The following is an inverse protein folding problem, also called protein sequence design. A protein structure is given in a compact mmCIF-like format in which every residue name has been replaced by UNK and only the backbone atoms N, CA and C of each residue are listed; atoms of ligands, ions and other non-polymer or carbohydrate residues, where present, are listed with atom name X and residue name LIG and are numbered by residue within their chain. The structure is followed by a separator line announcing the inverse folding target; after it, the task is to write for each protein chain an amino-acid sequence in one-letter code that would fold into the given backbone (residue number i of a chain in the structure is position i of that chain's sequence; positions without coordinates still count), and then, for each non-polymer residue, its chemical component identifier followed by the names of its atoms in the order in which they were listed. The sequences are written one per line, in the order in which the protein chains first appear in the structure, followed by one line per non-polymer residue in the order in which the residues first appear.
data_IF_472287076663
#
_entry.id   IF_472287076663
#
_cell.length_a   1.000
_cell.length_b   1.000
_cell.length_c   1.000
_cell.angle_alpha   90.00
_cell.angle_beta   90.00
_cell.angle_gamma   90.00
#
_symmetry.space_group_name_H-M   'P 1'
#
loop_
_entity.id
_entity.type
_entity.pdbx_description
1 polymer ?
#
# COMPACT_ATOMS: atom_id res chain seq x y z
N UNK A 1 -17.85 -20.96 0.27
CA UNK A 1 -16.52 -21.77 -0.14
C UNK A 1 -15.41 -20.83 -0.96
N UNK A 2 -15.96 -19.75 -1.78
CA UNK A 2 -15.11 -19.16 -2.65
C UNK A 2 -13.71 -18.09 -1.61
N UNK A 3 -14.59 -17.70 -0.07
CA UNK A 3 -13.64 -17.12 0.70
C UNK A 3 -12.90 -17.45 1.15
N UNK A 4 -12.74 -19.27 1.26
CA UNK A 4 -11.60 -20.26 1.68
C UNK A 4 -10.76 -19.77 1.00
N UNK A 5 -11.14 -20.29 -0.49
CA UNK A 5 -10.04 -20.38 -1.71
C UNK A 5 -9.18 -19.17 -1.84
N UNK A 6 -9.73 -17.75 -1.59
CA UNK A 6 -8.87 -16.68 -1.49
C UNK A 6 -7.95 -16.49 -0.47
N UNK A 7 -7.98 -16.90 0.84
CA UNK A 7 -7.19 -16.86 1.71
C UNK A 7 -6.00 -18.16 1.26
N UNK A 8 -6.55 -19.31 1.43
CA UNK A 8 -5.35 -20.13 0.85
C UNK A 8 -4.77 -19.91 -0.11
N UNK A 9 -5.25 -19.14 -1.50
CA UNK A 9 -4.56 -18.73 -2.69
C UNK A 9 -3.52 -17.38 -2.23
N UNK A 10 -3.89 -16.72 -1.42
CA UNK A 10 -3.36 -15.46 -0.60
C UNK A 10 -1.68 -16.55 0.02
N UNK A 11 -2.21 -17.16 1.12
CA UNK A 11 -1.12 -17.83 1.85
C UNK A 11 -0.27 -18.49 1.45
N UNK A 12 -0.38 -19.14 0.26
CA UNK A 12 0.53 -19.65 -0.78
C UNK A 12 1.18 -18.82 -1.61
N UNK A 13 0.54 -17.90 -2.31
CA UNK A 13 1.35 -17.31 -3.11
C UNK A 13 2.04 -15.85 -2.27
N UNK A 14 1.62 -15.33 -1.24
CA UNK A 14 2.92 -14.78 -0.49
C UNK A 14 3.56 -15.13 -0.07
N UNK A 15 3.82 -16.44 0.13
CA UNK A 15 5.11 -17.23 0.60
C UNK A 15 5.85 -17.55 -0.38
N UNK A 16 5.53 -17.97 -1.26
CA UNK A 16 5.92 -17.66 -3.12
C UNK A 16 6.86 -16.62 -3.36
N UNK A 17 5.53 -15.51 -3.64
CA UNK A 17 5.92 -14.06 -3.75
C UNK A 17 7.17 -13.26 -3.23
N UNK A 18 7.12 -13.51 -1.56
CA UNK A 18 8.58 -12.86 -1.04
C UNK A 18 9.25 -13.42 -1.20
N UNK A 19 9.60 -14.96 -0.77
CA UNK A 19 10.34 -15.77 -1.54
C UNK A 19 11.31 -15.46 -2.71
N UNK A 20 10.74 -15.99 -3.85
CA UNK A 20 10.93 -15.10 -5.08
C UNK A 20 11.59 -13.86 -5.20
N UNK A 21 10.56 -12.86 -4.38
CA UNK A 21 11.50 -11.75 -4.76
C UNK A 21 12.96 -11.12 -4.30
N UNK A 22 12.80 -11.87 -2.74
CA UNK A 22 13.84 -11.73 -1.85
C UNK A 22 15.05 -12.38 -2.54
N UNK A 23 14.90 -13.76 -3.17
CA UNK A 23 15.99 -13.89 -3.85
C UNK A 23 16.71 -13.56 -5.05
N UNK A 24 15.69 -12.86 -5.96
CA UNK A 24 15.89 -11.60 -7.02
C UNK A 24 16.75 -11.25 -7.29
N UNK A 25 15.98 -10.01 -5.58
CA UNK A 25 16.75 -8.71 -5.47
C UNK A 25 18.48 -8.99 -4.63
N UNK A 26 18.82 -10.38 -3.99
CA UNK A 26 19.88 -10.49 -3.55
C UNK A 26 20.81 -11.11 -5.06
N UNK A 27 20.33 -12.31 -5.33
CA UNK A 27 20.74 -12.63 -6.95
C UNK A 27 21.10 -12.29 -7.97
N UNK A 28 20.30 -11.27 -8.44
CA UNK A 28 19.56 -11.06 -10.06
C UNK A 28 19.47 -9.62 -10.41
N UNK A 29 19.46 -8.98 -9.32
CA UNK A 29 19.13 -7.43 -9.31
C UNK A 29 20.88 -6.66 -9.08
N UNK A 30 21.23 -6.23 -10.10
CA UNK A 30 22.52 -5.24 -9.96
C UNK A 30 22.09 -4.00 -9.45
N UNK A 31 22.67 -3.79 -8.18
CA UNK A 31 22.75 -2.59 -7.39
C UNK A 31 22.45 -1.04 -7.82
N UNK A 32 23.59 -0.79 -9.10
CA UNK A 32 23.70 0.49 -9.35
C UNK A 32 22.38 0.85 -10.62
N UNK A 33 22.25 -0.08 -11.04
CA UNK A 33 21.12 0.18 -12.12
C UNK A 33 19.26 -0.44 -12.17
N UNK A 34 19.37 -0.51 -10.47
CA UNK A 34 17.78 -1.43 -10.36
C UNK A 34 17.31 -2.85 -11.91
N UNK A 35 18.29 -2.69 -12.56
CA UNK A 35 18.22 -3.90 -14.15
C UNK A 35 18.01 -5.45 -13.28
N UNK A 36 17.51 -6.19 -14.00
CA UNK A 36 17.71 -7.86 -13.86
C UNK A 36 18.75 -7.73 -14.92
N UNK A 37 20.04 -8.97 -13.94
CA UNK A 37 21.02 -9.49 -15.27
C UNK A 37 20.28 -10.45 -15.99
N UNK A 38 21.11 -10.48 -17.07
CA UNK A 38 20.42 -11.66 -17.77
C UNK A 38 19.93 -12.85 -17.70
N UNK A 39 20.71 -13.45 -16.81
CA UNK A 39 19.84 -15.00 -16.05
C UNK A 39 18.97 -14.86 -15.12
N UNK A 40 18.56 -13.47 -14.53
CA UNK A 40 17.69 -13.26 -13.54
C UNK A 40 16.15 -13.10 -14.78
N UNK A 41 16.26 -12.85 -16.10
CA UNK A 41 15.04 -12.86 -16.55
C UNK A 41 14.07 -13.60 -16.06
N UNK A 42 14.32 -14.74 -16.47
CA UNK A 42 13.54 -16.10 -16.38
C UNK A 42 13.21 -15.85 -15.11
N UNK A 43 13.40 -15.64 -13.68
CA UNK A 43 12.82 -15.68 -12.45
C UNK A 43 11.92 -14.46 -12.41
N UNK A 44 12.20 -13.28 -12.96
CA UNK A 44 11.81 -11.82 -12.96
C UNK A 44 10.15 -12.61 -13.70
N UNK A 45 10.27 -13.09 -14.87
CA UNK A 45 8.80 -13.14 -15.91
C UNK A 45 7.96 -14.32 -14.62
N UNK A 46 8.48 -15.11 -14.33
CA UNK A 46 8.38 -16.55 -13.42
C UNK A 46 7.49 -15.41 -11.73
N UNK A 47 8.31 -14.70 -11.33
CA UNK A 47 7.80 -13.78 -10.10
C UNK A 47 6.76 -13.23 -10.71
N UNK A 48 6.70 -12.24 -12.19
CA UNK A 48 5.76 -11.21 -12.30
C UNK A 48 4.04 -12.27 -13.05
N UNK A 49 4.02 -13.45 -13.36
CA UNK A 49 3.58 -14.20 -13.69
C UNK A 49 2.65 -14.82 -12.71
N UNK A 50 3.24 -15.56 -11.18
CA UNK A 50 2.52 -15.87 -10.22
C UNK A 50 1.94 -14.38 -9.44
N UNK A 51 2.44 -13.58 -9.43
CA UNK A 51 2.18 -12.36 -8.79
C UNK A 51 0.88 -12.10 -9.55
N UNK A 52 0.92 -11.81 -10.77
CA UNK A 52 -0.30 -11.22 -11.36
C UNK A 52 -1.20 -11.94 -11.17
N UNK A 53 -1.27 -13.65 -11.66
CA UNK A 53 -2.15 -14.77 -11.63
C UNK A 53 -2.89 -14.49 -10.03
N UNK A 54 -2.33 -14.67 -9.32
CA UNK A 54 -2.82 -14.39 -7.76
C UNK A 54 -3.22 -13.20 -7.66
N UNK A 55 -3.27 -12.10 -8.25
CA UNK A 55 -3.72 -10.77 -8.03
C UNK A 55 -4.84 -11.51 -8.23
N UNK A 56 -5.31 -11.61 -10.14
CA UNK A 56 -6.40 -11.80 -10.63
C UNK A 56 -7.33 -12.85 -9.98
N UNK A 57 -6.82 -13.91 -9.47
CA UNK A 57 -7.97 -14.93 -9.15
C UNK A 57 -8.13 -14.69 -7.66
N UNK A 58 -7.63 -14.05 -7.01
CA UNK A 58 -8.58 -12.91 -5.52
C UNK A 58 -9.38 -11.84 -6.12
N UNK A 59 -9.11 -11.48 -6.84
CA UNK A 59 -9.98 -10.01 -7.10
C UNK A 59 -11.45 -11.13 -7.62
N UNK A 60 -11.34 -11.68 -8.94
CA UNK A 60 -12.09 -12.84 -9.53
C UNK A 60 -12.83 -13.44 -8.39
N UNK A 61 -12.62 -14.37 -7.37
CA UNK A 61 -12.80 -14.91 -6.22
C UNK A 61 -13.41 -14.37 -5.15
N UNK A 62 -13.16 -13.17 -5.02
CA UNK A 62 -13.46 -12.18 -3.74
C UNK A 62 -14.72 -11.46 -4.34
N UNK A 63 -14.87 -10.83 -5.41
CA UNK A 63 -15.88 -9.88 -6.47
C UNK A 63 -17.38 -10.81 -6.92
N UNK A 64 -16.66 -12.42 -7.12
CA UNK A 64 -18.14 -13.48 -7.60
C UNK A 64 -18.27 -14.05 -6.38
N UNK A 65 -18.20 -13.72 -5.01
CA UNK A 65 -18.65 -14.25 -3.59
C UNK A 65 -19.75 -13.33 -3.51
N UNK A 66 -20.81 -14.45 -3.69
CA UNK A 66 -22.39 -14.05 -3.94
C UNK A 66 -23.01 -13.74 -2.05
N UNK A 67 -22.06 -14.49 -1.22
CA UNK A 67 -22.40 -15.35 0.14
C UNK A 67 -22.34 -13.47 1.10
N UNK A 68 -23.30 -13.13 1.49
CA UNK A 68 -23.74 -12.50 2.93
C UNK A 68 -22.49 -12.29 3.30
N UNK A 69 -21.34 -11.24 3.26
CA UNK A 69 -20.19 -10.85 3.99
C UNK A 69 -21.17 -10.52 4.81
N UNK A 70 -21.62 -11.14 6.34
CA UNK A 70 -21.51 -10.97 7.79
C UNK A 70 -21.15 -9.74 8.40
N UNK A 71 -21.77 -7.94 8.02
CA UNK A 71 -21.86 -7.24 8.44
C UNK A 71 -20.90 -7.33 10.37
N UNK A 72 -20.20 -8.52 10.68
CA UNK A 72 -20.05 -8.80 11.95
C UNK A 72 -18.37 -8.09 11.76
N UNK A 73 -17.99 -6.54 12.43
CA UNK A 73 -17.40 -6.11 13.09
C UNK A 73 -16.78 -6.73 13.95
N UNK A 74 -16.41 -8.11 13.62
CA UNK A 74 -15.93 -9.28 14.70
C UNK A 74 -14.81 -8.63 15.26
N UNK A 75 -15.04 -7.98 16.44
CA UNK A 75 -13.54 -7.38 18.01
C UNK A 75 -12.28 -7.25 16.77
N UNK A 76 -12.23 -6.10 16.47
CA UNK A 76 -10.46 -5.30 15.67
C UNK A 76 -9.29 -6.08 17.09
N UNK A 77 -8.90 -7.57 16.22
CA UNK A 77 -7.95 -8.26 17.48
C UNK A 77 -7.14 -7.48 17.23
N UNK A 78 -6.11 -7.62 18.27
CA UNK A 78 -5.26 -6.83 18.97
C UNK A 78 -4.07 -6.86 18.13
N UNK A 79 -3.70 -7.71 17.11
CA UNK A 79 -2.81 -8.07 15.96
C UNK A 79 -3.57 -6.57 14.84
N UNK A 80 -4.53 -6.63 14.49
CA UNK A 80 -4.60 -5.58 13.38
C UNK A 80 -4.57 -4.15 14.37
N UNK A 81 -5.23 -4.12 15.45
CA UNK A 81 -4.41 -2.75 16.03
C UNK A 81 -3.48 -2.55 16.23
N UNK A 82 -2.33 -3.06 16.42
CA UNK A 82 -1.13 -3.11 16.48
C UNK A 82 -0.10 -2.90 15.02
N UNK A 83 -0.67 -3.52 13.96
CA UNK A 83 -0.59 -3.45 13.04
C UNK A 83 -0.92 -1.84 12.08
N UNK A 84 -1.76 -1.34 12.38
CA UNK A 84 -2.84 -0.25 12.17
C UNK A 84 -1.75 1.15 12.92
N UNK A 85 -1.47 0.88 14.18
CA UNK A 85 -0.35 1.58 14.90
C UNK A 85 1.15 1.82 13.91
N UNK A 86 1.89 0.60 14.05
CA UNK A 86 3.03 0.41 13.67
C UNK A 86 3.01 1.22 11.82
N UNK A 87 1.49 1.13 11.38
CA UNK A 87 1.89 1.64 9.89
C UNK A 87 1.70 3.06 10.10
N UNK A 88 0.99 3.30 10.91
CA UNK A 88 0.96 5.25 11.38
C UNK A 88 2.44 5.52 12.16
N UNK A 89 2.96 5.04 12.37
CA UNK A 89 4.30 4.82 13.24
C UNK A 89 5.18 5.63 12.49
N UNK A 90 5.37 4.11 11.52
CA UNK A 90 6.30 4.43 10.44
C UNK A 90 5.93 5.16 9.07
N UNK A 91 4.61 5.37 9.25
CA UNK A 91 3.91 6.86 8.38
C UNK A 91 5.00 7.70 8.57
N UNK A 92 4.96 8.13 9.84
CA UNK A 92 5.79 9.93 10.31
C UNK A 92 6.62 9.64 9.48
N UNK A 93 7.58 9.21 9.64
CA UNK A 93 9.23 9.54 8.86
C UNK A 93 8.85 9.64 7.39
N UNK A 94 8.16 9.02 6.48
CA UNK A 94 7.58 9.41 5.13
C UNK A 94 6.98 10.75 4.79
N UNK A 95 5.76 11.64 6.14
CA UNK A 95 4.86 12.28 5.71
C UNK A 95 6.28 13.23 6.08
N UNK A 96 6.98 13.24 7.10
CA UNK A 96 8.22 14.16 7.53
C UNK A 96 8.83 14.30 6.20
N UNK A 97 9.64 13.53 5.63
CA UNK A 97 10.04 13.45 4.62
C UNK A 97 9.57 14.04 3.39
N UNK A 98 8.63 13.21 2.86
CA UNK A 98 7.78 14.43 2.00
C UNK A 98 7.24 15.45 1.81
N UNK A 99 7.14 15.98 3.71
CA UNK A 99 7.28 17.65 3.67
C UNK A 99 8.00 18.61 3.52
N UNK A 100 8.90 18.15 4.08
CA UNK A 100 10.80 18.40 3.79
C UNK A 100 10.90 18.46 2.44
N UNK A 101 10.92 17.65 1.60
CA UNK A 101 10.67 17.78 0.34
C UNK A 101 9.97 18.52 -1.06
N UNK A 102 8.67 19.28 0.24
CA UNK A 102 7.89 19.97 -0.74
C UNK A 102 8.28 21.04 -0.24
N UNK A 103 8.52 21.70 0.90
CA UNK A 103 9.27 23.17 2.10
C UNK A 103 10.35 22.87 0.79
N UNK A 104 11.49 22.41 0.92
CA UNK A 104 12.63 22.65 -0.51
C UNK A 104 12.72 22.97 -1.61
N UNK A 105 11.30 22.47 -2.32
CA UNK A 105 10.95 22.85 -3.49
C UNK A 105 10.16 24.04 -3.73
N UNK A 106 9.82 24.30 -2.21
CA UNK A 106 9.40 25.60 -2.47
C UNK A 106 10.08 27.00 -2.74
N UNK A 107 11.48 26.81 -1.76
CA UNK A 107 12.61 27.94 -1.57
C UNK A 107 13.51 28.20 -2.71
N UNK A 108 13.13 26.91 -3.84
CA UNK A 108 13.90 26.83 -4.66
C UNK A 108 13.29 27.61 -6.23
N UNK A 109 12.00 27.82 -5.83
CA UNK A 109 11.36 28.42 -6.81
C UNK A 109 11.52 30.14 -7.25
N UNK A 110 11.76 30.08 -8.49
CA UNK A 110 11.82 31.41 -8.75
C UNK A 110 10.30 30.85 -10.01
N UNK A 111 9.93 32.17 -9.74
CA UNK A 111 8.07 31.97 -10.39
C UNK A 111 7.76 32.47 -11.93
N UNK A 112 8.10 31.83 -13.09
CA UNK A 112 8.37 31.98 -14.12
C UNK A 112 6.90 31.37 -15.18
N UNK A 113 6.23 32.33 -14.74
CA UNK A 113 4.71 32.13 -15.39
C UNK A 113 3.52 33.32 -14.89
N UNK A 114 2.18 32.75 -15.29
CA UNK A 114 1.11 33.26 -14.59
C UNK A 114 0.82 32.88 -12.80
N UNK A 115 1.10 33.74 -12.08
CA UNK A 115 1.16 33.29 -10.76
C UNK A 115 0.10 32.82 -10.17
N UNK A 116 -0.85 32.75 -10.33
CA UNK A 116 -2.06 32.29 -10.08
C UNK A 116 -2.08 30.84 -10.67
N UNK A 117 -1.93 29.94 -11.73
CA UNK A 117 -1.71 28.57 -11.58
C UNK A 117 -0.77 27.95 -10.83
N UNK A 118 0.48 28.51 -10.95
CA UNK A 118 1.83 28.08 -10.31
C UNK A 118 1.49 28.29 -8.79
N UNK A 119 0.59 29.03 -7.76
CA UNK A 119 0.21 29.01 -6.95
C UNK A 119 -0.82 28.07 -6.10
N UNK A 120 -1.98 27.62 -7.50
CA UNK A 120 -2.95 26.98 -6.95
C UNK A 120 -1.81 25.27 -6.95
N UNK A 121 -1.15 25.06 -8.12
CA UNK A 121 -0.50 23.80 -7.80
C UNK A 121 0.52 23.52 -6.23
N UNK A 122 0.97 24.58 -6.14
CA UNK A 122 2.02 24.31 -5.32
C UNK A 122 0.77 24.17 -3.88
N UNK A 123 -0.33 24.92 -3.73
CA UNK A 123 -1.08 24.65 -2.83
C UNK A 123 -2.09 23.34 -2.76
N UNK A 124 -2.40 22.78 -3.68
CA UNK A 124 -2.15 21.19 -4.26
C UNK A 124 -1.42 20.32 -3.61
N UNK A 125 -0.53 20.71 -3.49
CA UNK A 125 0.85 19.75 -3.84
C UNK A 125 1.34 19.92 -2.19
N UNK A 126 1.66 21.22 -0.96
CA UNK A 126 0.91 20.97 0.21
C UNK A 126 -0.14 20.05 0.45
N UNK A 127 -1.32 20.71 0.38
CA UNK A 127 -2.16 19.82 0.96
C UNK A 127 -1.89 18.20 0.50
N UNK A 128 -1.52 17.82 -0.23
CA UNK A 128 -1.68 16.19 -1.01
C UNK A 128 -0.81 15.88 -0.43
N UNK A 129 0.50 15.84 -0.23
CA UNK A 129 2.21 15.56 -0.23
C UNK A 129 2.60 16.27 0.81
N UNK A 130 2.24 17.24 1.79
CA UNK A 130 2.81 17.52 3.16
C UNK A 130 1.83 17.30 4.24
N UNK A 131 0.26 17.60 4.20
CA UNK A 131 0.09 17.70 5.47
C UNK A 131 -1.44 16.37 5.51
N UNK A 132 -1.49 16.13 4.24
CA UNK A 132 -2.18 14.63 4.07
C UNK A 132 -2.11 13.41 4.30
N UNK A 133 -0.42 13.17 4.03
CA UNK A 133 0.22 12.19 5.12
C UNK A 133 0.43 12.46 6.53
N UNK A 134 0.84 13.34 7.38
CA UNK A 134 0.71 13.69 8.36
C UNK A 134 -0.64 13.29 8.74
N UNK A 135 -1.68 13.59 8.59
CA UNK A 135 -2.98 13.35 9.00
C UNK A 135 -3.39 11.99 8.62
N UNK A 136 -2.96 11.42 7.84
CA UNK A 136 -3.63 9.82 7.76
C UNK A 136 -2.11 9.09 8.56
N UNK A 137 -1.32 9.71 8.67
CA UNK A 137 -0.37 8.62 9.67
C UNK A 137 -0.75 9.17 11.27
N UNK A 138 -1.28 10.07 11.61
CA UNK A 138 -1.87 10.48 13.01
C UNK A 138 -3.20 9.30 12.60
N UNK A 139 -4.05 9.52 12.21
CA UNK A 139 -5.19 8.77 11.47
C UNK A 139 -5.41 6.92 12.18
N UNK A 140 -4.38 6.72 11.32
CA UNK A 140 -3.96 5.51 11.53
C UNK A 140 -3.07 4.55 12.95
N UNK A 141 -2.34 5.51 13.69
CA UNK A 141 -2.25 5.62 14.81
C UNK A 141 -3.35 5.42 16.16
N UNK A 142 -4.20 6.33 15.29
CA UNK A 142 -6.17 7.30 16.17
C UNK A 142 -6.63 5.26 15.93
N UNK A 143 -6.37 5.01 14.97
CA UNK A 143 -7.38 3.58 14.73
C UNK A 143 -6.62 2.63 15.11
N UNK A 144 -5.39 2.35 15.78
CA UNK A 144 -4.72 1.36 16.44
C UNK A 144 -4.99 1.38 17.84
N UNK A 145 -5.09 3.12 18.24
CA UNK A 145 -5.13 3.46 19.92
C UNK A 145 -6.41 2.58 20.14
N UNK A 146 -7.51 3.71 19.20
CA UNK A 146 -8.76 3.37 19.81
C UNK A 146 -9.58 2.76 20.00
N UNK A 147 -9.34 1.73 19.16
CA UNK A 147 -9.69 0.48 19.89
C UNK A 147 -9.62 -0.37 20.95
N UNK A 148 -9.32 0.19 22.33
CA UNK A 148 -9.20 -0.48 23.39
C UNK A 148 -10.53 -0.15 23.97
N UNK A 149 -11.32 0.38 23.41
CA UNK A 149 -13.03 0.92 23.92
C UNK A 149 -13.90 -0.47 22.98
N UNK A 150 -15.09 -0.50 23.77
CA UNK A 150 -16.26 -1.21 23.72
C UNK A 150 -16.33 -0.96 21.37
N UNK A 151 -15.11 -1.90 21.52
CA UNK A 151 -15.15 -2.47 20.13
C UNK A 151 -16.63 -2.71 18.84
N UNK A 152 -17.54 -2.39 19.04
CA UNK A 152 -19.37 -2.65 18.85
C UNK A 152 -19.50 -1.42 18.23
N UNK A 153 -18.89 -0.49 18.24
CA UNK A 153 -19.34 0.98 18.01
C UNK A 153 -18.48 1.78 17.12
N UNK A 154 -17.30 1.31 16.40
CA UNK A 154 -16.27 2.38 16.37
C UNK A 154 -16.52 2.42 14.60
N UNK A 155 -17.19 3.88 14.70
CA UNK A 155 -17.36 4.45 13.37
C UNK A 155 -16.43 5.60 13.61
N UNK A 156 -15.83 5.92 12.46
CA UNK A 156 -15.22 7.06 11.86
C UNK A 156 -15.83 7.79 11.16
N UNK A 157 -15.61 9.36 10.51
CA UNK A 157 -16.60 9.73 9.56
C UNK A 157 -15.69 9.47 8.49
N UNK A 158 -16.70 8.84 7.54
CA UNK A 158 -15.93 8.57 6.41
C UNK A 158 -15.43 9.72 5.55
N UNK A 159 -15.65 10.55 5.42
CA UNK A 159 -14.66 11.76 4.98
C UNK A 159 -13.46 12.17 5.11
N UNK A 160 -13.47 11.37 6.93
CA UNK A 160 -12.12 11.90 7.20
C UNK A 160 -10.88 10.40 6.76
N UNK A 161 -11.87 9.19 6.90
CA UNK A 161 -11.12 8.02 5.65
C UNK A 161 -10.50 8.56 4.45
N UNK A 162 -11.11 9.88 3.71
CA UNK A 162 -10.63 10.08 1.91
C UNK A 162 -9.37 10.57 2.28
N UNK A 163 -8.85 11.03 3.69
CA UNK A 163 -7.51 11.50 3.97
C UNK A 163 -6.44 10.86 3.13
N UNK A 164 -6.85 9.36 3.76
CA UNK A 164 -5.47 8.58 3.59
C UNK A 164 -5.60 8.26 2.01
N UNK A 165 -6.65 7.85 1.17
CA UNK A 165 -6.66 7.95 -0.40
C UNK A 165 -6.40 9.48 -1.20
N UNK A 166 -6.46 10.32 -0.35
CA UNK A 166 -6.20 11.72 -1.23
C UNK A 166 -4.36 11.46 -1.37
N UNK A 167 -3.68 11.42 0.00
CA UNK A 167 -2.19 11.20 -0.02
C UNK A 167 -2.07 9.90 -0.88
N UNK A 168 -2.02 9.07 -1.04
CA UNK A 168 -1.82 7.51 -1.91
C UNK A 168 -2.56 8.36 -3.31
N UNK A 169 -3.34 8.97 -3.82
CA UNK A 169 -3.71 8.92 -5.33
C UNK A 169 -2.51 9.98 -5.53
N UNK A 170 -2.18 11.22 -4.62
CA UNK A 170 -1.32 12.28 -4.91
C UNK A 170 0.01 11.36 -4.96
N UNK A 171 0.46 10.41 -4.55
CA UNK A 171 2.05 9.72 -4.40
C UNK A 171 1.71 8.91 -5.73
N UNK A 172 0.76 8.00 -6.21
CA UNK A 172 -0.02 7.64 -7.44
C UNK A 172 0.85 7.88 -8.44
N UNK A 173 -0.07 9.28 -8.80
CA UNK A 173 0.50 10.63 -9.62
C UNK A 173 1.99 10.69 -9.32
N UNK A 174 2.17 11.22 -8.45
CA UNK A 174 3.94 11.95 -8.91
C UNK A 174 4.43 10.70 -9.18
N UNK A 175 3.99 9.28 -8.36
CA UNK A 175 5.14 8.33 -8.92
C UNK A 175 5.09 7.44 -10.36
N UNK A 176 4.01 7.63 -11.02
CA UNK A 176 4.14 7.37 -12.22
C UNK A 176 4.55 8.54 -13.11
N UNK A 177 4.53 9.89 -12.92
CA UNK A 177 5.04 10.78 -13.38
C UNK A 177 6.51 10.88 -13.39
N UNK A 178 6.93 10.52 -12.65
CA UNK A 178 8.62 10.07 -12.35
C UNK A 178 9.05 9.09 -12.96
N UNK A 179 8.43 7.99 -12.61
CA UNK A 179 8.63 6.63 -13.44
C UNK A 179 8.74 6.81 -14.52
N UNK A 180 7.70 7.35 -15.46
CA UNK A 180 7.48 7.37 -16.97
C UNK A 180 9.06 7.55 -17.99
N UNK A 181 10.24 8.33 -17.18
CA UNK A 181 10.70 9.09 -17.16
C UNK A 181 11.84 8.02 -17.20
N UNK A 182 11.90 6.71 -16.22
CA UNK A 182 12.62 5.53 -16.52
C UNK A 182 11.72 4.42 -16.55
N UNK A 183 11.66 4.06 -17.47
CA UNK A 183 10.66 2.88 -18.13
C UNK A 183 10.90 1.45 -17.78
N UNK A 184 12.01 1.18 -17.47
CA UNK A 184 12.94 0.00 -16.94
C UNK A 184 12.73 -0.80 -15.82
N UNK A 185 13.06 0.32 -14.78
CA UNK A 185 13.51 -0.51 -13.12
C UNK A 185 12.30 -1.62 -12.76
N UNK A 186 12.69 -2.50 -12.31
CA UNK A 186 11.93 -3.68 -11.88
C UNK A 186 10.97 -2.91 -10.71
N UNK A 187 11.27 -2.33 -9.37
CA UNK A 187 11.12 -1.87 -8.17
C UNK A 187 9.82 -1.01 -8.62
N UNK A 188 10.27 0.24 -9.21
CA UNK A 188 9.04 1.10 -9.82
C UNK A 188 8.02 0.71 -10.02
N UNK A 189 7.98 0.11 -11.45
CA UNK A 189 7.08 -1.06 -11.66
C UNK A 189 6.42 -1.88 -10.80
N UNK A 190 6.69 -2.06 -9.80
CA UNK A 190 5.94 -3.15 -8.97
C UNK A 190 5.13 -2.06 -7.41
N UNK A 191 5.90 -1.00 -7.35
CA UNK A 191 5.64 0.01 -6.51
C UNK A 191 4.15 1.10 -7.43
N UNK A 192 3.99 1.04 -8.24
CA UNK A 192 2.88 1.64 -9.19
C UNK A 192 1.59 0.23 -8.99
N UNK A 193 2.08 -0.87 -9.27
CA UNK A 193 1.03 -1.58 -9.42
C UNK A 193 0.67 -1.49 -8.10
N UNK A 194 1.61 -1.89 -7.03
CA UNK A 194 1.12 -1.72 -5.24
C UNK A 194 0.11 -0.56 -4.78
N UNK A 195 0.34 0.42 -5.42
CA UNK A 195 -0.20 1.92 -5.29
C UNK A 195 -1.41 1.44 -6.15
N UNK A 196 -1.69 1.28 -7.50
CA UNK A 196 -3.23 0.78 -8.23
C UNK A 196 -3.99 0.22 -7.16
N UNK A 197 -3.28 -0.88 -6.55
CA UNK A 197 -4.02 -1.61 -5.78
C UNK A 197 -4.66 -1.08 -4.30
N UNK A 198 -3.55 -0.05 -3.81
CA UNK A 198 -3.60 0.48 -2.37
C UNK A 198 -5.28 1.82 -2.61
N UNK A 199 -5.25 2.26 -3.44
CA UNK A 199 -5.90 3.16 -3.67
C UNK A 199 -7.56 2.88 -3.45
N UNK A 200 -7.97 1.45 -4.06
CA UNK A 200 -9.41 1.32 -4.27
C UNK A 200 -9.40 0.12 -2.96
N UNK A 201 -8.42 -0.62 -2.43
CA UNK A 201 -8.43 -0.75 -0.64
C UNK A 201 -8.79 0.18 0.13
N UNK A 202 -8.03 1.37 0.19
CA UNK A 202 -8.33 2.25 1.12
C UNK A 202 -9.75 3.20 1.15
N UNK A 203 -10.06 3.16 -0.25
CA UNK A 203 -11.62 3.32 -0.85
C UNK A 203 -12.43 2.43 -0.30
N UNK A 204 -12.52 1.06 -0.64
CA UNK A 204 -13.13 0.08 0.08
C UNK A 204 -13.24 0.07 1.81
N UNK A 205 -12.01 0.41 2.36
CA UNK A 205 -12.17 0.47 3.83
C UNK A 205 -12.68 2.19 4.11
N UNK A 206 -12.64 3.03 3.47
CA UNK A 206 -13.27 3.75 4.19
C UNK A 206 -15.04 4.15 4.09
N UNK A 207 -15.13 3.35 3.15
CA UNK A 207 -16.96 2.77 2.86
C UNK A 207 -17.32 1.82 3.68
N UNK A 208 -16.32 1.03 4.43
CA UNK A 208 -16.70 0.18 5.69
C UNK A 208 -16.98 1.46 6.77
N UNK A 209 -15.89 1.66 7.09
CA UNK A 209 -15.27 2.97 8.32
C UNK A 209 -16.85 3.60 8.39
N UNK A 210 -16.72 4.20 7.20
CA UNK A 210 -18.16 5.20 7.05
C UNK A 210 -19.26 4.93 7.18
N UNK A 211 -19.58 3.04 7.03
CA UNK A 211 -21.23 3.00 7.09
C UNK A 211 -21.59 2.84 5.85
N UNK A 212 -21.21 3.01 4.54
CA UNK A 212 -21.59 3.43 3.55
C UNK A 212 -21.94 2.29 2.19
N UNK A 213 -22.81 1.63 2.56
CA UNK A 213 -22.49 0.25 1.74
C UNK A 213 -21.58 -0.46 2.41
N UNK A 214 -21.98 -1.02 3.58
CA UNK A 214 -20.57 -1.86 3.67
C UNK A 214 -20.47 -3.47 3.22
N UNK A 215 -21.91 -4.17 2.99
CA UNK A 215 -21.45 -5.32 2.02
C UNK A 215 -20.99 -5.04 0.62
N UNK A 216 -20.82 -4.07 0.23
CA UNK A 216 -20.21 -3.94 -0.76
C UNK A 216 -19.09 -3.29 -0.87
N UNK A 217 -18.51 -3.23 0.22
CA UNK A 217 -17.32 -1.96 0.73
C UNK A 217 -16.51 -3.30 1.48
N UNK A 218 -17.01 -3.92 1.73
CA UNK A 218 -16.15 -5.56 2.52
C UNK A 218 -15.77 -6.38 1.27
N UNK A 219 -16.91 -6.49 0.06
CA UNK A 219 -16.47 -7.46 -1.04
C UNK A 219 -14.91 -6.50 -1.70
N UNK A 220 -15.02 -5.20 -1.90
CA UNK A 220 -13.62 -4.78 -2.55
C UNK A 220 -12.66 -4.67 -1.57
N UNK A 221 -13.03 -4.53 -0.26
CA UNK A 221 -12.03 -4.56 0.55
C UNK A 221 -11.16 -5.92 0.35
N UNK A 222 -11.72 -6.95 0.69
CA UNK A 222 -11.50 -8.18 0.53
C UNK A 222 -10.48 -8.21 -0.71
N UNK A 223 -11.12 -8.07 -1.65
CA UNK A 223 -10.43 -8.24 -3.13
C UNK A 223 -9.43 -7.50 -3.29
N UNK A 224 -9.15 -5.99 -3.16
CA UNK A 224 -8.54 -5.39 -3.40
C UNK A 224 -7.54 -5.38 -1.87
N UNK A 225 -7.62 -5.54 -0.54
CA UNK A 225 -6.62 -5.40 0.33
C UNK A 225 -5.56 -6.81 0.67
N UNK A 226 -6.28 -7.75 0.13
CA UNK A 226 -5.77 -9.32 -0.25
C UNK A 226 -4.50 -9.27 -1.22
N UNK A 227 -5.03 -8.64 -2.73
CA UNK A 227 -4.08 -8.62 -3.53
C UNK A 227 -3.08 -7.26 -3.32
N UNK A 228 -3.79 -6.14 -2.63
CA UNK A 228 -2.39 -4.80 -2.21
C UNK A 228 -1.47 -5.82 -1.35
N UNK A 229 -1.72 -6.87 -0.66
CA UNK A 229 -1.09 -7.37 0.56
C UNK A 229 0.55 -8.00 -0.34
N UNK A 230 -0.52 -8.52 -0.85
CA UNK A 230 0.74 -9.58 -1.47
C UNK A 230 1.79 -9.18 -2.08
N UNK A 231 1.68 -8.08 -3.02
CA UNK A 231 2.45 -7.37 -3.68
C UNK A 231 3.34 -6.05 -2.71
N UNK A 232 2.54 -5.47 -1.99
CA UNK A 232 2.99 -4.44 -0.91
C UNK A 232 4.62 -5.79 0.06
N UNK A 233 3.75 -6.71 0.48
CA UNK A 233 5.05 -7.70 1.05
C UNK A 233 5.46 -8.06 0.34
N UNK A 234 5.50 -8.57 -0.75
CA UNK A 234 6.79 -9.19 -1.37
C UNK A 234 7.52 -8.14 -2.36
N UNK A 235 7.03 -6.92 -2.34
CA UNK A 235 7.99 -5.84 -2.96
C UNK A 235 8.87 -5.46 -1.91
N UNK A 236 8.09 -4.57 -0.53
CA UNK A 236 8.76 -4.01 0.61
C UNK A 236 10.12 -5.27 1.27
N UNK A 237 9.67 -6.41 1.52
CA UNK A 237 10.66 -6.96 1.91
C UNK A 237 11.87 -7.58 1.03
N UNK A 238 11.57 -7.67 -0.26
CA UNK A 238 12.90 -7.76 -0.82
C UNK A 238 13.81 -6.29 -0.56
N UNK A 239 12.82 -5.13 -0.64
CA UNK A 239 13.65 -3.74 -0.18
C UNK A 239 14.02 -3.64 1.00
N UNK A 240 13.69 -4.11 2.01
CA UNK A 240 14.21 -4.47 3.52
C UNK A 240 15.51 -5.57 3.81
N UNK A 241 15.49 -6.13 2.68
CA UNK A 241 16.12 -7.37 3.04
C UNK A 241 17.62 -6.81 2.48
N UNK A 242 17.65 -6.01 1.65
CA UNK A 242 18.83 -6.06 0.94
C UNK A 242 19.97 -5.30 1.45
N UNK A 243 19.24 -4.08 2.15
CA UNK A 243 20.55 -3.69 3.32
C UNK A 243 21.64 -4.59 4.13
N UNK A 244 20.49 -5.66 4.29
CA UNK A 244 21.63 -6.37 5.77
C UNK A 244 22.64 -7.47 4.46
N UNK A 245 22.33 -7.28 2.98
CA UNK A 245 23.22 -8.35 2.34
C UNK A 245 24.54 -7.47 1.63
N UNK A 246 24.25 -6.21 2.25
CA UNK A 246 24.93 -4.97 1.32
C UNK A 246 24.80 -5.13 0.06
N UNK A 247 23.90 -4.90 -0.66
CA UNK A 247 22.95 -5.03 -1.58
C UNK A 247 22.25 -3.52 -1.96
N UNK A 248 22.15 -2.40 -0.84
CA UNK A 248 21.24 -1.61 -1.18
C UNK A 248 21.25 -0.97 -2.66
N UNK A 249 20.20 -0.61 -3.07
CA UNK A 249 19.97 -0.14 -4.59
C UNK A 249 19.38 1.25 -3.67
N UNK A 250 20.02 2.45 -5.15
CA UNK A 250 20.11 3.97 -4.57
C UNK A 250 18.30 3.72 -5.27
N UNK A 251 18.20 3.45 -6.63
CA UNK A 251 16.97 3.51 -7.59
C UNK A 251 15.63 3.34 -6.88
N UNK A 252 15.62 2.25 -5.52
CA UNK A 252 14.32 1.74 -5.11
C UNK A 252 14.07 2.85 -4.33
N UNK A 253 12.42 2.67 -4.20
CA UNK A 253 11.69 3.32 -3.04
C UNK A 253 12.51 3.71 -1.76
N UNK A 254 12.53 4.73 -0.88
CA UNK A 254 13.39 4.54 0.50
C UNK A 254 12.57 4.08 1.39
N UNK A 255 13.63 3.67 2.43
CA UNK A 255 13.58 2.09 3.39
C UNK A 255 12.23 2.87 3.92
N UNK A 256 12.29 3.86 4.89
CA UNK A 256 10.58 4.48 5.14
C UNK A 256 9.62 4.62 4.52
N UNK A 257 9.22 4.23 3.88
CA UNK A 257 8.15 4.25 2.66
C UNK A 257 8.19 2.40 2.71
N UNK A 258 9.26 1.75 2.00
CA UNK A 258 9.34 0.67 2.01
C UNK A 258 8.31 -0.42 3.29
N UNK A 259 9.01 0.07 4.44
CA UNK A 259 8.78 -0.26 5.78
C UNK A 259 6.93 -0.47 6.19
N UNK A 260 6.75 1.47 5.52
CA UNK A 260 5.16 1.72 5.41
C UNK A 260 4.15 0.80 4.86
N UNK A 261 4.90 0.47 3.71
CA UNK A 261 4.23 -0.12 3.11
C UNK A 261 3.98 -1.90 3.53
N UNK A 262 4.90 -2.08 3.86
CA UNK A 262 4.89 -3.66 4.56
C UNK A 262 4.03 -3.11 6.03
N UNK A 263 4.52 -2.56 6.83
CA UNK A 263 3.42 -2.73 7.82
C UNK A 263 2.10 -2.34 7.42
N UNK A 264 1.67 -1.58 6.16
CA UNK A 264 0.38 -1.05 5.80
C UNK A 264 -0.46 -2.66 4.96
N UNK A 265 0.32 -3.47 4.21
CA UNK A 265 0.19 -4.80 3.67
C UNK A 265 0.03 -6.04 4.82
N UNK A 266 0.47 -5.66 6.16
CA UNK A 266 0.51 -6.53 7.17
C UNK A 266 -1.17 -6.16 7.56
N UNK A 267 -1.30 -5.15 7.38
CA UNK A 267 -3.05 -4.36 8.42
C UNK A 267 -4.07 -5.11 7.25
N UNK A 268 -3.31 -4.93 6.23
CA UNK A 268 -4.91 -5.13 5.30
C UNK A 268 -5.12 -6.54 5.24
N UNK A 269 -3.98 -7.37 5.06
CA UNK A 269 -3.68 -9.05 5.14
C UNK A 269 -4.50 -9.71 6.69
N UNK A 270 -4.46 -8.92 7.67
CA UNK A 270 -4.76 -9.29 9.17
C UNK A 270 -6.27 -8.86 9.05
N UNK A 271 -6.77 -7.42 8.72
CA UNK A 271 -8.14 -7.18 8.36
C UNK A 271 -8.86 -8.08 7.47
N UNK A 272 -8.26 -8.36 5.98
CA UNK A 272 -8.82 -9.45 5.21
C UNK A 272 -9.22 -10.45 5.63
N UNK A 273 -7.83 -11.40 6.52
CA UNK A 273 -8.20 -12.30 7.32
C UNK A 273 -9.22 -12.78 8.19
N UNK A 274 -9.37 -11.63 9.37
CA UNK A 274 -10.42 -11.87 10.24
C UNK A 274 -11.40 -11.64 10.12
N UNK A 275 -11.81 -10.86 8.38
CA UNK A 275 -13.53 -11.02 8.31
C UNK A 275 -13.97 -12.64 8.17
N UNK A 276 -14.96 -12.56 8.79
CA UNK A 276 -15.62 -14.29 9.14
C UNK A 276 -16.75 -14.51 7.78
N UNK A 277 -17.13 -15.39 7.60
CA UNK A 277 -18.30 -15.68 6.55
C UNK A 277 -18.90 -16.86 7.11
N UNK A 278 -20.14 -16.36 7.85
CA UNK A 278 -21.20 -17.52 7.94
C UNK A 278 -21.70 -18.02 6.74
#
# INVERSE_FOLDING_TARGET
MPYKTSKFIFFFSMVACVGLRIYLKLSYIDPDTGFYTDEGRLFAIVYGVILGASCIAIIVSALFSRKNTSTVYAAYPNQVRGMAALAGIVALPVAGLSAFAQFSYMADLDFPGPVVVGALMLLLRLICLAAAPVVSAVLFIYIGFKGTGDSRTFRINGLLMLVPLIWQVANLLTSYMSYTAIRSVSDQRYTVVMLILLVPFLLAYGRVMGGVNPEKGMRQMTAFGLSFAIVALSVSAGILAAPFFGKATDIAISLSEAGFYFCLGLYAAALCMNTESE
#
